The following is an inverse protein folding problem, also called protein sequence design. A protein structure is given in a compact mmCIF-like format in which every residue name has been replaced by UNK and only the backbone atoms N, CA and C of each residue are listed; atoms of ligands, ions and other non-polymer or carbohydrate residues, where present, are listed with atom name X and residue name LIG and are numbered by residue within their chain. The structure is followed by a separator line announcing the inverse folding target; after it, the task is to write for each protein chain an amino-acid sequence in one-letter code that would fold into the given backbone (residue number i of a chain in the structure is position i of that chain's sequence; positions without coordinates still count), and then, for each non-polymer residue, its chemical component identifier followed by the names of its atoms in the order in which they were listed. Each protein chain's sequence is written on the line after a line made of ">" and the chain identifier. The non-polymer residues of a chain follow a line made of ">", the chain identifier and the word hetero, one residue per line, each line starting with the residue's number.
data_IF_831544943904
#
_entry.id   IF_831544943904
#
_cell.length_a   1.000
_cell.length_b   1.000
_cell.length_c   1.000
_cell.angle_alpha   90.00
_cell.angle_beta   90.00
_cell.angle_gamma   90.00
#
_symmetry.space_group_name_H-M   'P 1'
#
loop_
_entity.id
_entity.type
_entity.pdbx_description
1 polymer ?
#
# COMPACT_ATOMS: atom_id res chain seq x y z
N UNK A 1 13.89 12.65 13.92
CA UNK A 1 12.99 11.87 14.02
C UNK A 1 11.69 12.21 14.57
N UNK A 2 10.72 12.13 13.46
CA UNK A 2 9.22 12.49 13.78
C UNK A 2 8.48 11.07 13.69
N UNK A 3 7.74 10.89 14.61
CA UNK A 3 6.63 10.35 14.74
C UNK A 3 6.17 8.93 14.14
N UNK A 4 6.52 7.67 14.69
CA UNK A 4 6.73 6.17 14.06
C UNK A 4 5.25 6.15 14.29
N UNK A 5 4.20 7.09 14.98
CA UNK A 5 2.56 6.55 15.18
C UNK A 5 2.09 7.10 14.71
N UNK A 6 1.07 6.72 13.40
CA UNK A 6 0.11 7.33 12.96
C UNK A 6 -0.80 7.11 13.46
N UNK A 7 -1.31 6.95 14.85
CA UNK A 7 -2.16 6.37 15.57
C UNK A 7 -3.57 6.62 15.10
N UNK A 8 -4.28 8.09 14.40
CA UNK A 8 -5.12 8.28 14.33
C UNK A 8 -5.87 7.66 12.65
N UNK A 9 -4.70 7.31 11.71
CA UNK A 9 -4.98 6.32 10.80
C UNK A 9 -4.58 4.87 11.20
N UNK A 10 -3.97 4.49 11.82
CA UNK A 10 -4.25 3.26 12.11
C UNK A 10 -5.31 2.91 12.74
N UNK A 11 -6.34 3.27 13.63
CA UNK A 11 -7.73 3.37 13.55
C UNK A 11 -8.85 3.63 12.55
N UNK A 12 -8.38 3.94 11.57
CA UNK A 12 -9.78 4.33 10.67
C UNK A 12 -10.04 3.33 9.62
N UNK A 13 -10.68 2.54 9.34
CA UNK A 13 -10.83 1.19 8.68
C UNK A 13 -10.95 1.34 7.71
N UNK A 14 -11.04 2.88 6.90
CA UNK A 14 -10.67 2.61 5.64
C UNK A 14 -9.51 2.24 5.29
N UNK A 15 -9.05 1.75 3.75
CA UNK A 15 -7.50 1.92 3.39
C UNK A 15 -7.16 3.22 2.61
N UNK A 16 -6.20 3.62 3.47
CA UNK A 16 -5.55 4.80 3.01
C UNK A 16 -3.86 4.67 2.93
N UNK A 17 -4.01 5.37 1.13
CA UNK A 17 -2.56 5.37 0.94
C UNK A 17 -2.35 7.04 0.32
N UNK A 18 -1.12 7.40 0.88
CA UNK A 18 -0.64 9.04 0.29
C UNK A 18 0.53 8.50 -0.68
N UNK A 19 0.61 9.15 -1.71
CA UNK A 19 1.38 9.45 -2.74
C UNK A 19 1.53 10.52 -3.07
N UNK A 20 2.83 10.57 -3.82
CA UNK A 20 3.08 12.07 -4.37
C UNK A 20 2.44 12.17 -5.95
N UNK A 21 3.05 13.04 -6.81
CA UNK A 21 2.45 13.39 -7.91
C UNK A 21 2.58 12.40 -9.19
N UNK A 22 3.31 11.55 -8.64
CA UNK A 22 3.81 10.30 -10.09
C UNK A 22 3.57 9.09 -9.41
N UNK A 23 2.21 9.00 -8.19
CA UNK A 23 1.61 7.87 -8.13
C UNK A 23 2.49 6.92 -7.29
N UNK A 24 3.80 7.27 -6.85
CA UNK A 24 4.33 6.22 -6.06
C UNK A 24 3.85 6.47 -4.36
N UNK A 25 4.13 5.99 -3.58
CA UNK A 25 3.40 5.48 -2.29
C UNK A 25 4.85 6.15 -1.28
N UNK A 26 3.73 6.83 -1.24
CA UNK A 26 4.92 7.73 0.42
C UNK A 26 4.69 6.84 1.67
N UNK A 27 3.51 6.64 2.08
CA UNK A 27 3.16 5.51 3.00
C UNK A 27 1.77 5.27 3.26
N UNK A 28 1.29 4.18 3.63
CA UNK A 28 -0.22 3.66 4.33
C UNK A 28 -0.73 3.48 5.51
N UNK A 29 -1.45 3.41 5.61
CA UNK A 29 -2.23 2.89 7.08
C UNK A 29 -2.45 1.61 7.14
N UNK A 30 -2.56 0.87 8.49
CA UNK A 30 -2.24 0.15 8.72
C UNK A 30 -3.30 -1.25 7.91
N UNK A 31 -4.46 -0.86 7.62
CA UNK A 31 -5.44 -1.28 7.06
C UNK A 31 -5.07 -1.06 5.33
N UNK A 32 -4.98 -0.71 4.81
CA UNK A 32 -3.88 -0.45 3.66
C UNK A 32 -3.13 -1.37 3.30
N UNK A 33 -1.79 -1.91 4.32
CA UNK A 33 -0.89 -2.29 4.27
C UNK A 33 -1.43 -3.66 4.76
N UNK A 34 -2.39 -3.88 5.31
CA UNK A 34 -2.82 -5.67 5.88
C UNK A 34 -4.15 -6.08 4.42
N UNK A 35 -4.43 -5.28 3.76
CA UNK A 35 -4.98 -5.50 2.75
C UNK A 35 -4.29 -5.79 1.26
N UNK A 36 -2.89 -5.42 1.28
CA UNK A 36 -2.34 -5.88 -0.04
C UNK A 36 -1.07 -6.43 0.35
N UNK A 37 -1.53 -7.17 1.75
CA UNK A 37 -0.20 -7.87 2.42
C UNK A 37 0.95 -7.75 2.63
N UNK A 38 1.46 -6.54 2.78
CA UNK A 38 2.56 -5.94 2.95
C UNK A 38 2.99 -5.92 4.50
N UNK A 39 3.92 -6.51 4.52
CA UNK A 39 4.32 -6.51 6.43
C UNK A 39 5.06 -5.31 7.42
N UNK A 40 5.94 -4.62 6.23
CA UNK A 40 6.59 -3.48 6.99
C UNK A 40 6.13 -2.25 6.37
N UNK A 41 5.72 -1.27 6.93
CA UNK A 41 5.09 0.16 6.47
C UNK A 41 6.41 0.22 5.47
N UNK A 42 7.50 0.46 5.47
CA UNK A 42 8.74 0.50 4.74
C UNK A 42 9.14 0.04 3.34
N UNK A 43 8.07 -1.05 3.27
CA UNK A 43 8.20 -2.15 2.07
C UNK A 43 7.13 -1.84 0.91
N UNK A 44 6.14 -0.17 1.33
CA UNK A 44 5.37 0.26 0.97
C UNK A 44 5.66 1.14 -0.43
N UNK A 45 6.81 1.90 0.73
CA UNK A 45 7.50 3.39 0.09
C UNK A 45 8.38 3.13 -0.94
N UNK A 46 7.63 4.34 -2.02
CA UNK A 46 9.11 4.24 -3.35
C UNK A 46 8.00 2.87 -4.65
N UNK A 47 7.31 2.73 -4.01
CA UNK A 47 6.18 1.82 -4.70
C UNK A 47 4.85 2.04 -5.59
N UNK A 48 4.59 1.50 -6.57
CA UNK A 48 3.48 1.80 -7.30
C UNK A 48 2.80 0.91 -7.03
N UNK A 49 1.27 1.06 -7.55
CA UNK A 49 0.31 0.00 -7.94
C UNK A 49 0.41 -1.00 -8.14
N UNK A 50 0.59 -0.90 -9.68
CA UNK A 50 1.36 -2.26 -10.05
C UNK A 50 2.22 -3.10 -9.29
N UNK A 51 3.49 -2.31 -8.69
CA UNK A 51 4.53 -3.24 -7.86
C UNK A 51 3.92 -3.80 -6.43
N UNK A 52 2.56 -2.81 -6.24
CA UNK A 52 2.20 -3.55 -4.75
C UNK A 52 1.39 -4.35 -5.13
N UNK A 53 0.12 -4.42 -6.01
CA UNK A 53 -0.28 -5.26 -6.73
C UNK A 53 -0.56 -6.09 -7.81
N UNK A 54 0.59 -6.30 -8.60
CA UNK A 54 0.53 -6.69 -9.83
C UNK A 54 -0.76 -7.35 -10.51
N UNK A 55 -0.55 -6.81 -11.73
CA UNK A 55 -2.39 -7.35 -12.24
C UNK A 55 -2.31 -8.70 -12.16
N UNK A 56 -3.08 -9.77 -11.93
CA UNK A 56 -3.49 -11.50 -12.31
C UNK A 56 -2.35 -11.71 -13.29
N UNK A 57 -1.79 -12.17 -13.25
CA UNK A 57 -0.79 -12.78 -14.45
C UNK A 57 -1.60 -13.59 -15.58
N UNK A 58 -1.80 -12.58 -16.57
CA UNK A 58 -2.97 -12.78 -17.38
C UNK A 58 -3.53 -14.23 -17.41
N UNK A 59 -4.81 -14.28 -16.60
CA UNK A 59 -5.25 -15.61 -16.96
C UNK A 59 -5.26 -16.60 -18.22
N UNK A 60 -4.43 -17.67 -18.08
CA UNK A 60 -4.16 -18.53 -19.15
C UNK A 60 -5.62 -18.90 -19.19
N UNK A 61 -5.84 -18.30 -21.10
CA UNK A 61 -7.39 -18.24 -21.38
C UNK A 61 -7.10 -19.69 -21.56
N UNK A 62 -8.04 -20.65 -20.65
CA UNK A 62 -8.04 -21.65 -20.84
C UNK A 62 -9.25 -22.01 -21.71
N UNK A 63 -8.99 -22.10 -23.45
CA UNK A 63 -9.79 -22.25 -23.91
C UNK A 63 -10.37 -23.39 -23.59
#
# INVERSE_FOLDING_TARGET
>A
MLLHDNFLLDHIPGHIGWKDVDRVYQGANKALLEFKGVKYPNDITGKTDEEISPPPLKRIECF
#
